data_IF_186766767971
#
_entry.id   IF_186766767971
#
_cell.length_a   1.000
_cell.length_b   1.000
_cell.length_c   1.000
_cell.angle_alpha   90.00
_cell.angle_beta   90.00
_cell.angle_gamma   90.00
#
_symmetry.space_group_name_H-M   'P 1'
#
loop_
_entity.id
_entity.type
_entity.pdbx_description
1 polymer ?
#
# COMPACT_ATOMS: atom_id res chain seq x y z
N UNK A 1 11.69 14.52 11.59
CA UNK A 1 11.79 14.77 10.57
C UNK A 1 12.63 13.90 9.45
N UNK A 2 11.54 12.67 9.08
CA UNK A 2 12.15 12.02 8.05
C UNK A 2 12.20 12.49 6.42
N UNK A 3 13.07 11.42 5.60
CA UNK A 3 13.55 11.95 4.50
C UNK A 3 13.43 10.94 3.54
N UNK A 4 13.07 10.98 2.41
CA UNK A 4 13.19 10.05 1.34
C UNK A 4 14.43 10.43 0.47
N UNK A 5 15.29 10.56 0.66
CA UNK A 5 16.25 11.33 -0.38
C UNK A 5 15.73 12.83 0.14
N UNK A 6 15.64 13.85 -1.37
CA UNK A 6 15.10 15.02 -1.22
C UNK A 6 13.53 15.40 -0.49
N UNK A 7 12.65 14.54 -0.32
CA UNK A 7 11.26 14.25 -0.53
C UNK A 7 11.22 14.13 1.44
N UNK A 8 10.76 15.43 2.29
CA UNK A 8 10.81 15.75 3.67
C UNK A 8 9.61 14.97 3.55
N UNK A 9 9.66 14.54 5.20
CA UNK A 9 8.19 13.51 5.75
C UNK A 9 7.88 14.03 7.36
N UNK A 10 6.60 14.04 7.76
CA UNK A 10 6.57 14.26 8.98
C UNK A 10 7.51 12.85 9.61
N UNK A 11 7.46 13.40 11.25
CA UNK A 11 8.36 12.56 12.02
C UNK A 11 8.08 11.03 11.89
N UNK A 12 6.47 10.72 11.95
CA UNK A 12 6.45 9.10 11.97
C UNK A 12 5.58 9.39 10.14
N UNK A 13 5.98 9.07 9.06
CA UNK A 13 4.69 9.16 8.10
C UNK A 13 4.29 7.72 7.94
N UNK A 14 3.11 7.86 7.78
CA UNK A 14 1.78 7.28 7.35
C UNK A 14 1.70 7.13 5.75
N UNK A 15 2.43 5.54 5.27
CA UNK A 15 1.93 5.07 3.80
C UNK A 15 1.36 4.19 3.38
N UNK A 16 0.56 4.26 2.26
CA UNK A 16 -0.28 3.57 1.74
C UNK A 16 0.68 2.62 0.87
N UNK A 17 0.24 1.36 1.40
CA UNK A 17 0.93 0.37 0.87
C UNK A 17 0.28 0.06 -0.65
N UNK A 18 1.11 -1.11 -1.60
CA UNK A 18 0.96 -1.02 -2.92
C UNK A 18 0.01 -2.19 -2.86
N UNK A 19 -0.98 -2.27 -3.45
CA UNK A 19 -2.64 -3.52 -3.32
C UNK A 19 -2.90 -3.97 -4.37
N UNK A 20 -2.59 -4.92 -5.44
CA UNK A 20 -3.34 -4.83 -6.35
C UNK A 20 -4.81 -5.02 -6.34
N UNK A 21 -5.11 -4.49 -7.38
CA UNK A 21 -6.78 -4.06 -7.60
C UNK A 21 -7.21 -3.35 -6.30
N UNK A 22 -6.28 -2.65 -5.90
CA UNK A 22 -7.00 -1.82 -4.56
C UNK A 22 -6.63 -0.71 -4.80
N UNK A 23 -4.71 -0.03 -4.58
CA UNK A 23 -4.32 0.94 -4.76
C UNK A 23 -4.43 1.54 -5.94
N UNK A 24 -5.52 1.65 -6.36
CA UNK A 24 -5.73 2.49 -8.19
C UNK A 24 -5.66 3.99 -7.69
N UNK A 25 -5.85 4.76 -8.72
CA UNK A 25 -5.62 6.48 -8.69
C UNK A 25 -6.99 7.12 -7.61
N UNK A 26 -8.12 6.66 -7.79
CA UNK A 26 -9.08 6.75 -6.89
C UNK A 26 -9.52 6.65 -5.96
N UNK A 27 -8.63 5.11 -5.48
CA UNK A 27 -8.06 5.29 -3.86
C UNK A 27 -7.06 5.87 -3.30
N UNK A 28 -6.25 5.85 -4.05
CA UNK A 28 -4.92 6.60 -3.31
C UNK A 28 -5.50 7.82 -3.40
N UNK A 29 -5.67 8.75 -3.71
CA UNK A 29 -6.62 9.88 -3.81
C UNK A 29 -7.18 10.17 -2.39
N UNK A 30 -8.34 9.34 -2.41
CA UNK A 30 -8.99 9.28 -0.93
C UNK A 30 -8.52 9.21 -0.01
N UNK A 31 -6.95 8.37 0.06
CA UNK A 31 -5.77 7.91 1.34
C UNK A 31 -5.38 9.40 1.29
N UNK A 32 -5.08 9.94 0.44
CA UNK A 32 -4.13 11.12 0.25
C UNK A 32 -5.08 12.46 1.29
N UNK A 33 -6.32 12.43 0.61
CA UNK A 33 -6.85 13.45 1.22
C UNK A 33 -7.33 13.33 2.82
N UNK A 34 -6.88 12.10 3.22
CA UNK A 34 -7.25 11.24 4.65
C UNK A 34 -6.21 11.11 5.47
N UNK A 35 -5.41 11.97 4.89
CA UNK A 35 -3.58 11.96 5.64
C UNK A 35 -2.69 11.20 5.62
N UNK A 36 -2.42 10.16 4.64
CA UNK A 36 -2.08 9.39 4.31
C UNK A 36 -0.65 9.86 3.33
N UNK A 37 0.44 10.14 3.81
CA UNK A 37 1.78 11.05 3.81
C UNK A 37 2.46 10.56 2.32
N UNK A 38 2.14 9.38 2.02
CA UNK A 38 2.96 9.06 1.08
C UNK A 38 2.35 7.74 0.39
N UNK A 39 1.87 7.75 -0.50
CA UNK A 39 0.87 6.90 -1.77
C UNK A 39 1.88 5.92 -2.60
N UNK A 40 1.62 4.48 -2.73
CA UNK A 40 1.82 3.61 -3.95
C UNK A 40 1.06 3.09 -5.12
N UNK A 41 1.47 3.21 -6.34
CA UNK A 41 0.68 2.66 -6.98
C UNK A 41 0.70 0.98 -6.59
N UNK A 42 -0.36 -0.06 -7.41
CA UNK A 42 -0.26 -1.16 -7.56
C UNK A 42 1.11 -1.61 -8.25
N UNK A 43 1.60 -3.01 -7.72
CA UNK A 43 2.38 -3.31 -8.70
C UNK A 43 2.53 -3.59 -9.93
N UNK A 44 3.73 -3.12 -10.67
CA UNK A 44 3.64 -3.14 -12.46
C UNK A 44 4.27 -4.15 -12.83
N UNK A 45 4.01 -5.07 -13.55
CA UNK A 45 5.11 -5.86 -14.23
C UNK A 45 6.37 -5.26 -15.21
N UNK A 46 7.52 -5.49 -14.71
CA UNK A 46 8.39 -4.85 -16.09
C UNK A 46 7.96 -5.77 -17.32
N UNK A 47 8.11 -6.59 -16.89
CA UNK A 47 8.10 -7.29 -18.76
C UNK A 47 6.38 -7.32 -19.12
N UNK A 48 5.79 -6.51 -18.50
CA UNK A 48 4.03 -5.63 -18.84
C UNK A 48 4.35 -4.85 -19.65
N UNK A 49 4.94 -3.81 -19.09
CA UNK A 49 5.49 -2.32 -18.93
C UNK A 49 6.20 -2.75 -20.23
N UNK A 50 6.93 -3.76 -20.50
CA UNK A 50 8.30 -3.14 -22.12
C UNK A 50 7.65 -4.10 -23.30
N UNK A 51 6.51 -4.16 -23.17
CA UNK A 51 5.63 -5.11 -24.06
C UNK A 51 3.77 -4.21 -24.18
N UNK A 52 3.97 -2.79 -23.51
CA UNK A 52 2.75 -2.32 -23.49
C UNK A 52 1.68 -2.81 -23.11
N UNK A 53 1.80 -3.90 -22.50
CA UNK A 53 0.64 -4.49 -21.94
C UNK A 53 -0.52 -3.80 -21.37
N UNK A 54 -1.67 -3.10 -21.85
CA UNK A 54 -2.68 -1.97 -21.36
C UNK A 54 -2.79 -2.09 -19.72
N UNK A 55 -3.55 -3.12 -18.96
CA UNK A 55 -3.31 -3.50 -18.08
C UNK A 55 -2.17 -2.84 -17.13
N UNK A 56 -0.81 -3.10 -17.51
CA UNK A 56 0.28 -2.50 -16.60
C UNK A 56 0.69 -0.94 -17.24
N UNK A 57 0.24 -0.40 -18.03
CA UNK A 57 0.36 0.67 -18.70
C UNK A 57 -0.25 2.01 -17.80
N UNK A 58 -2.12 1.25 -17.58
CA UNK A 58 -2.76 2.09 -16.95
C UNK A 58 -2.72 2.06 -15.71
N UNK A 59 -1.77 1.14 -14.92
CA UNK A 59 -1.06 1.49 -13.42
C UNK A 59 -0.47 2.28 -13.47
N UNK A 60 0.04 2.78 -14.57
CA UNK A 60 0.94 3.81 -14.42
C UNK A 60 0.35 5.30 -13.68
N UNK A 61 -0.86 5.48 -14.27
CA UNK A 61 -1.49 6.92 -14.55
C UNK A 61 -1.65 7.59 -12.46
N UNK A 62 -1.42 8.40 -12.69
CA UNK A 62 -1.22 9.27 -10.93
C UNK A 62 -1.57 10.79 -11.18
N UNK A 63 -2.11 10.60 -10.07
CA UNK A 63 -2.97 12.61 -9.99
C UNK A 63 -1.91 13.44 -9.25
N UNK A 64 -1.72 14.37 -9.48
CA UNK A 64 -1.02 15.34 -8.89
C UNK A 64 -1.86 15.76 -7.53
N UNK A 65 -2.54 15.28 -7.20
CA UNK A 65 -3.05 15.44 -5.80
C UNK A 65 -2.72 14.18 -4.79
N UNK A 66 -2.12 13.04 -5.04
CA UNK A 66 -1.81 12.25 -4.63
C UNK A 66 0.07 12.31 -4.18
N UNK A 67 0.98 13.40 -4.53
CA UNK A 67 2.09 13.78 -4.11
C UNK A 67 2.38 13.69 -2.53
N UNK A 68 3.56 13.47 -2.03
CA UNK A 68 4.45 12.34 -2.82
C UNK A 68 3.87 11.07 -3.34
N UNK A 69 4.18 10.37 -4.47
CA UNK A 69 3.55 9.27 -4.81
C UNK A 69 4.66 8.58 -5.50
N UNK A 70 5.04 7.24 -4.93
CA UNK A 70 5.07 5.98 -5.72
C UNK A 70 5.18 5.22 -6.62
N UNK A 71 6.03 4.88 -7.99
CA UNK A 71 5.22 3.80 -8.41
C UNK A 71 5.92 2.39 -8.13
N UNK A 72 5.65 1.56 -7.81
CA UNK A 72 5.94 0.27 -7.71
C UNK A 72 5.84 -1.23 -9.06
N UNK A 73 7.24 -1.05 -8.98
CA UNK A 73 7.12 -1.98 -10.25
C UNK A 73 8.20 -3.60 -9.45
N UNK A 74 8.25 -4.92 -10.47
CA UNK A 74 8.73 -5.38 -10.03
C UNK A 74 9.32 -6.72 -10.98
N UNK A 75 10.38 -7.19 -11.14
CA UNK A 75 10.93 -8.18 -11.83
C UNK A 75 11.65 -8.72 -11.26
N UNK A 76 12.52 -9.97 -12.47
CA UNK A 76 13.64 -10.60 -11.76
C UNK A 76 14.72 -10.67 -12.81
N UNK A 77 14.57 -9.48 -14.08
CA UNK A 77 15.25 -9.62 -15.66
C UNK A 77 16.15 -8.03 -15.08
N UNK A 78 17.05 -7.85 -15.14
CA UNK A 78 17.81 -6.42 -14.78
C UNK A 78 17.48 -5.36 -16.26
N UNK A 79 17.96 -6.21 -17.79
CA UNK A 79 17.43 -5.52 -18.54
C UNK A 79 15.83 -4.66 -18.85
N UNK A 80 14.78 -5.73 -18.42
CA UNK A 80 13.56 -5.45 -18.31
C UNK A 80 13.47 -4.35 -17.50
N UNK A 81 14.03 -4.75 -16.08
CA UNK A 81 13.59 -3.47 -15.04
C UNK A 81 13.99 -2.40 -15.36
N UNK A 82 15.18 -1.75 -15.90
CA UNK A 82 16.01 -0.79 -16.31
C UNK A 82 14.85 -0.16 -17.43
N UNK A 83 14.68 -1.02 -18.51
CA UNK A 83 13.89 -0.34 -19.35
C UNK A 83 12.46 0.16 -18.62
N UNK A 84 12.19 -0.88 -17.92
CA UNK A 84 10.82 -0.27 -16.79
C UNK A 84 10.96 1.01 -16.52
N UNK A 85 12.15 1.36 -16.15
CA UNK A 85 12.28 2.80 -15.21
C UNK A 85 12.44 3.84 -16.17
N UNK A 86 12.80 3.52 -17.58
CA UNK A 86 12.75 4.42 -18.42
C UNK A 86 11.11 4.41 -18.89
N UNK A 87 10.18 3.90 -18.92
CA UNK A 87 8.83 4.07 -19.01
C UNK A 87 8.08 4.94 -18.24
N UNK A 88 8.50 4.34 -16.74
CA UNK A 88 7.51 5.06 -15.34
C UNK A 88 8.52 6.70 -15.18
N UNK A 89 9.87 7.08 -15.42
CA UNK A 89 9.99 8.39 -15.60
C UNK A 89 9.33 9.16 -16.47
N UNK A 90 8.72 8.68 -17.46
CA UNK A 90 7.80 9.40 -18.50
C UNK A 90 6.69 10.23 -17.76
N UNK A 91 6.12 9.39 -16.86
CA UNK A 91 4.83 9.98 -15.77
C UNK A 91 5.29 10.75 -14.71
N UNK A 92 6.76 11.16 -14.62
CA UNK A 92 7.43 11.68 -13.54
C UNK A 92 6.71 11.08 -12.15
N UNK A 93 6.83 10.32 -11.72
CA UNK A 93 6.72 9.61 -10.23
C UNK A 93 7.96 10.75 -8.46
N UNK A 94 7.51 10.56 -7.40
CA UNK A 94 8.60 11.32 -7.08
C UNK A 94 9.46 10.20 -6.25
N UNK A 95 8.79 8.75 -6.28
CA UNK A 95 9.45 7.40 -6.02
C UNK A 95 9.11 6.53 -7.14
N UNK A 96 10.75 5.65 -7.67
CA UNK A 96 10.11 3.98 -7.96
C UNK A 96 10.64 3.20 -6.57
N UNK A 97 9.74 2.52 -6.47
CA UNK A 97 9.85 1.79 -5.66
C UNK A 97 9.52 -0.37 -6.10
N UNK A 98 10.43 -0.55 -5.20
CA UNK A 98 11.10 -2.25 -5.93
C UNK A 98 9.95 -3.22 -5.21
N UNK A 99 9.05 -3.69 -5.95
CA UNK A 99 8.28 -5.06 -5.27
C UNK A 99 9.46 -6.31 -4.96
N UNK A 100 10.02 -6.45 -3.70
CA UNK A 100 10.45 -7.93 -3.71
C UNK A 100 10.18 -8.35 -2.30
N UNK A 101 8.56 -8.16 -2.24
CA UNK A 101 7.66 -8.93 -1.14
C UNK A 101 6.25 -9.48 -1.52
N UNK A 102 5.72 -9.60 -3.12
CA UNK A 102 4.51 -10.14 -3.44
C UNK A 102 4.62 -11.29 -3.35
N UNK A 103 3.99 -12.32 -2.48
CA UNK A 103 4.22 -13.89 -2.27
C UNK A 103 3.05 -14.36 -3.52
N UNK A 104 2.69 -13.88 -3.86
CA UNK A 104 1.74 -14.55 -5.10
C UNK A 104 2.58 -16.16 -5.83
N UNK A 105 2.33 -16.93 -6.03
CA UNK A 105 2.85 -18.05 -7.00
C UNK A 105 3.12 -17.77 -8.23
N UNK A 106 2.34 -16.77 -8.65
CA UNK A 106 2.34 -16.66 -10.85
C UNK A 106 4.13 -15.90 -10.35
N UNK A 107 3.84 -14.84 -9.38
CA UNK A 107 5.22 -13.60 -9.61
C UNK A 107 6.75 -14.14 -9.13
N UNK A 108 6.15 -15.49 -7.63
CA UNK A 108 7.58 -16.11 -7.29
C UNK A 108 7.72 -17.10 -8.00
N UNK A 109 7.05 -17.65 -9.03
CA UNK A 109 7.77 -18.81 -9.60
C UNK A 109 8.33 -18.46 -10.89
N UNK A 110 8.55 -17.02 -11.30
CA UNK A 110 9.49 -16.21 -11.90
C UNK A 110 10.48 -15.42 -11.54
N UNK A 111 11.01 -15.95 -10.18
CA UNK A 111 11.97 -15.03 -9.52
C UNK A 111 11.47 -14.08 -9.07
N UNK A 112 10.28 -13.57 -9.05
CA UNK A 112 10.38 -11.84 -8.96
C UNK A 112 9.54 -12.17 -7.41
N UNK A 113 9.28 -10.25 -7.05
CA UNK A 113 8.70 -10.15 -5.96
C UNK A 113 9.23 -10.92 -4.37
N UNK A 114 8.42 -11.74 -3.98
CA UNK A 114 9.60 -12.66 -3.07
C UNK A 114 10.15 -13.27 -2.91
N UNK A 115 10.10 -13.50 -4.70
CA UNK A 115 10.75 -14.78 -4.93
C UNK A 115 12.32 -14.35 -4.89
N UNK A 116 12.55 -13.13 -4.91
CA UNK A 116 14.01 -13.07 -4.88
C UNK A 116 14.76 -12.94 -3.40
N UNK A 117 14.03 -13.02 -2.54
CA UNK A 117 14.59 -13.79 -1.27
C UNK A 117 15.28 -15.09 -1.11
N UNK A 118 15.32 -15.52 -2.20
CA UNK A 118 16.26 -17.22 -2.39
C UNK A 118 17.68 -16.44 -2.71
N UNK A 119 17.44 -15.99 -3.54
CA UNK A 119 19.09 -15.06 -4.51
C UNK A 119 19.40 -12.91 -3.84
N UNK A 120 19.72 -13.15 -2.88
CA UNK A 120 20.02 -11.65 -2.44
C UNK A 120 21.25 -11.03 -3.31
N UNK A 121 22.23 -11.57 -3.77
CA UNK A 121 22.74 -11.41 -4.95
C UNK A 121 22.29 -10.74 -6.27
N UNK A 122 21.39 -11.72 -6.51
CA UNK A 122 20.51 -11.22 -7.48
C UNK A 122 19.86 -9.46 -7.33
N UNK A 123 18.98 -9.56 -5.91
CA UNK A 123 18.42 -8.95 -5.01
C UNK A 123 19.28 -7.46 -5.42
N UNK A 124 20.05 -7.77 -4.60
CA UNK A 124 21.17 -6.43 -4.07
C UNK A 124 22.00 -6.02 -5.84
N UNK A 125 21.78 -6.11 -6.58
CA UNK A 125 22.48 -6.19 -8.12
C UNK A 125 21.62 -5.65 -8.85
N UNK A 126 20.50 -5.79 -8.78
CA UNK A 126 18.82 -5.39 -9.74
C UNK A 126 18.43 -4.03 -9.16
N UNK A 127 18.90 -3.80 -7.73
CA UNK A 127 18.36 -2.36 -6.85
C UNK A 127 19.45 -1.90 -7.51
N UNK A 128 21.00 -1.99 -7.35
CA UNK A 128 22.44 -1.37 -8.06
C UNK A 128 22.06 -0.70 -9.23
N UNK A 129 21.84 -1.52 -9.97
CA UNK A 129 21.64 -1.17 -11.53
C UNK A 129 20.25 -0.10 -11.30
N UNK A 130 19.01 -0.03 -11.03
CA UNK A 130 18.30 0.66 -10.59
C UNK A 130 19.02 2.06 -10.57
N UNK A 131 19.31 1.96 -9.18
CA UNK A 131 19.60 3.18 -8.38
C UNK A 131 20.76 3.82 -9.84
N UNK A 132 21.83 3.31 -10.54
CA UNK A 132 22.92 3.93 -11.22
C UNK A 132 22.39 4.64 -12.75
N UNK A 133 20.72 4.37 -13.01
CA UNK A 133 20.30 4.11 -14.16
C UNK A 133 19.00 5.73 -13.77
N UNK A 134 18.71 5.97 -12.96
CA UNK A 134 17.90 6.79 -12.68
C UNK A 134 18.34 7.89 -11.73
N UNK A 135 18.06 9.34 -11.79
CA UNK A 135 17.81 10.28 -10.78
C UNK A 135 16.79 10.26 -9.66
N UNK A 136 15.92 9.29 -9.72
CA UNK A 136 14.76 9.37 -8.64
C UNK A 136 14.78 8.63 -7.81
N UNK A 137 14.58 8.76 -6.48
CA UNK A 137 14.47 7.79 -5.58
C UNK A 137 14.46 6.89 -5.49
N UNK A 138 15.05 5.46 -5.50
CA UNK A 138 14.61 4.24 -5.54
C UNK A 138 14.57 3.74 -3.63
N UNK A 139 13.62 2.85 -3.79
CA UNK A 139 12.86 2.16 -2.81
C UNK A 139 12.68 0.76 -2.99
N UNK A 140 12.66 0.20 -1.78
CA UNK A 140 12.29 -1.21 -1.67
C UNK A 140 11.09 -1.59 -0.45
N UNK A 141 10.01 -2.23 -1.20
CA UNK A 141 9.49 -2.87 -0.42
C UNK A 141 9.71 -4.39 -0.05
N UNK A 142 9.77 -5.05 0.83
CA UNK A 142 10.09 -6.65 1.06
C UNK A 142 10.05 -6.74 2.26
N UNK A 143 10.05 -8.71 2.55
CA UNK A 143 9.37 -9.28 3.63
C UNK A 143 10.60 -10.07 4.38
N UNK A 144 10.59 -10.37 5.34
CA UNK A 144 11.77 -11.11 6.92
C UNK A 144 12.73 -11.74 5.43
N UNK A 145 12.01 -12.63 5.18
CA UNK A 145 12.61 -13.77 4.69
C UNK A 145 11.99 -14.58 3.32
N UNK A 146 12.47 -15.77 2.80
CA UNK A 146 11.31 -16.78 2.64
C UNK A 146 10.71 -17.41 3.17
N UNK A 147 11.64 -18.14 4.27
CA UNK A 147 10.68 -18.75 5.52
C UNK A 147 11.57 -18.44 6.44
N UNK A 148 11.35 -19.32 8.09
CA UNK A 148 11.78 -18.97 8.85
C UNK A 148 13.25 -18.93 9.33
N UNK A 149 13.71 -19.94 8.63
CA UNK A 149 15.21 -20.76 8.42
C UNK A 149 16.21 -19.46 7.71
N UNK A 150 15.20 -18.78 6.55
CA UNK A 150 16.21 -17.69 6.11
C UNK A 150 15.85 -16.36 6.31
N UNK A 151 15.76 -16.02 7.46
CA UNK A 151 15.19 -14.59 7.83
C UNK A 151 16.99 -13.78 7.93
N UNK A 152 17.04 -13.04 6.54
CA UNK A 152 18.40 -12.26 6.79
C UNK A 152 17.76 -10.80 6.45
N UNK A 153 17.17 -9.95 7.18
CA UNK A 153 16.73 -9.09 6.75
C UNK A 153 17.90 -7.75 7.36
N UNK A 154 18.33 -8.31 8.20
CA UNK A 154 19.48 -7.03 8.32
C UNK A 154 20.28 -7.24 7.73
N UNK A 155 20.87 -8.06 7.12
CA UNK A 155 22.15 -7.82 6.02
C UNK A 155 21.67 -7.82 4.54
N UNK A 156 20.06 -7.86 4.59
CA UNK A 156 19.50 -7.59 3.17
C UNK A 156 19.45 -6.02 2.78
N UNK A 157 18.57 -5.15 4.62
CA UNK A 157 19.07 -4.14 4.40
C UNK A 157 19.72 -3.34 3.99
N UNK A 158 21.09 -3.72 4.93
CA UNK A 158 22.97 -2.52 4.84
C UNK A 158 22.87 -3.00 3.52
N UNK A 159 22.66 -4.07 2.73
CA UNK A 159 23.15 -4.36 1.40
C UNK A 159 22.54 -3.72 0.32
N UNK A 160 21.12 -3.35 0.74
CA UNK A 160 19.80 -2.43 -0.10
C UNK A 160 21.02 -1.06 0.16
N UNK A 161 20.72 -0.48 1.08
CA UNK A 161 21.29 0.72 1.48
C UNK A 161 22.90 1.03 0.76
N UNK A 162 23.91 0.19 0.98
CA UNK A 162 25.50 0.12 0.41
C UNK A 162 25.15 0.68 -1.06
N UNK A 163 24.38 0.07 -2.00
CA UNK A 163 24.36 0.34 -2.86
C UNK A 163 23.08 1.66 -3.35
N UNK A 164 22.75 2.25 -2.75
CA UNK A 164 22.14 3.54 -2.81
C UNK A 164 20.50 3.64 -2.73
N UNK A 165 19.99 2.57 -2.15
CA UNK A 165 18.36 2.65 -1.55
C UNK A 165 18.28 3.79 -1.14
N UNK A 166 17.08 4.58 -1.17
CA UNK A 166 16.81 5.42 -0.18
C UNK A 166 15.52 5.51 1.00
N UNK A 167 14.82 4.21 1.23
CA UNK A 167 14.20 3.71 2.12
C UNK A 167 13.87 2.41 1.93
N UNK A 168 13.31 1.47 3.11
CA UNK A 168 12.94 0.10 2.94
C UNK A 168 12.14 0.10 3.64
N UNK A 169 10.97 -0.64 2.96
CA UNK A 169 9.66 -0.91 3.57
C UNK A 169 9.62 -2.65 3.52
N UNK A 170 9.78 -2.72 5.27
CA UNK A 170 9.54 -4.31 5.38
C UNK A 170 8.46 -4.92 6.35
N UNK A 171 7.34 -5.92 5.54
CA UNK A 171 6.29 -6.83 6.42
C UNK A 171 6.83 -7.52 6.99
N UNK A 172 6.71 -7.40 8.30
CA UNK A 172 6.75 -8.57 9.43
C UNK A 172 6.68 -9.84 8.94
N UNK A 173 6.65 -10.42 8.12
CA UNK A 173 6.20 -12.02 8.17
C UNK A 173 7.06 -12.89 6.87
N UNK A 174 7.57 -13.92 6.77
CA UNK A 174 7.94 -14.55 5.82
C UNK A 174 7.32 -14.60 4.60
N UNK A 175 7.89 -14.69 3.04
CA UNK A 175 6.71 -15.77 2.09
C UNK A 175 6.45 -16.90 2.47
N UNK A 176 6.90 -17.77 3.24
CA UNK A 176 6.14 -18.84 3.68
C UNK A 176 4.91 -18.40 4.27
N UNK A 177 4.42 -17.40 5.45
CA UNK A 177 3.75 -16.98 6.08
C UNK A 177 2.67 -16.69 5.46
N UNK A 178 2.91 -15.84 4.29
CA UNK A 178 2.14 -15.15 3.74
C UNK A 178 1.48 -14.47 4.71
N UNK A 179 0.24 -14.50 4.61
CA UNK A 179 -0.70 -13.72 5.65
C UNK A 179 -1.43 -14.45 7.07
N UNK A 180 -0.64 -15.96 7.62
CA UNK A 180 -1.45 -16.27 8.87
C UNK A 180 -0.28 -16.19 9.22
N UNK A 181 -0.76 -16.15 10.84
CA UNK A 181 -0.11 -15.77 11.94
C UNK A 181 0.12 -14.16 12.40
N UNK A 182 0.67 -13.84 13.38
CA UNK A 182 1.00 -12.62 13.37
C UNK A 182 2.15 -11.81 12.65
N UNK A 183 2.13 -10.49 12.72
CA UNK A 183 3.42 -9.98 11.95
C UNK A 183 4.32 -9.46 13.42
N UNK A 184 5.80 -10.22 12.72
CA UNK A 184 6.89 -9.84 13.97
C UNK A 184 7.42 -8.56 13.33
N UNK A 185 7.45 -7.62 14.46
CA UNK A 185 8.01 -5.95 13.79
C UNK A 185 9.71 -6.52 14.52
N UNK A 186 9.65 -7.26 15.77
CA UNK A 186 11.40 -7.18 16.54
C UNK A 186 12.31 -7.47 15.28
N UNK A 187 12.14 -8.24 14.10
CA UNK A 187 13.57 -8.39 13.02
C UNK A 187 13.24 -7.01 12.29
N UNK A 188 12.63 -6.32 11.85
CA UNK A 188 12.19 -4.79 11.70
C UNK A 188 13.11 -3.59 12.90
N UNK A 189 12.74 -3.59 13.64
CA UNK A 189 13.66 -2.91 15.11
C UNK A 189 15.34 -2.95 15.09
N UNK A 190 15.49 -4.61 14.58
CA UNK A 190 16.69 -4.79 14.39
C UNK A 190 17.52 -4.09 13.64
N UNK A 191 17.09 -4.25 11.82
CA UNK A 191 17.45 -3.24 11.22
C UNK A 191 17.43 -2.10 11.53
N UNK A 192 16.71 -0.78 12.11
CA UNK A 192 16.00 -0.16 12.66
C UNK A 192 17.41 0.40 13.53
N UNK A 193 17.53 -0.87 14.53
CA UNK A 193 18.70 -0.09 15.27
C UNK A 193 20.27 -0.45 15.10
N UNK A 194 20.07 -0.88 14.20
CA UNK A 194 21.75 -1.27 13.22
C UNK A 194 22.37 0.23 13.14
N UNK A 195 23.64 0.37 13.61
CA UNK A 195 24.50 1.47 13.72
C UNK A 195 25.22 2.17 12.43
N UNK A 196 24.73 0.78 11.47
CA UNK A 196 25.18 1.07 10.13
C UNK A 196 24.08 1.80 9.05
N UNK A 197 22.24 1.29 9.49
CA UNK A 197 21.54 2.13 9.07
C UNK A 197 21.52 3.36 9.21
N UNK A 198 21.44 4.37 7.61
CA UNK A 198 21.31 5.35 7.72
C UNK A 198 19.92 6.05 6.90
N UNK A 199 19.21 5.08 6.30
CA UNK A 199 18.18 5.61 5.76
C UNK A 199 16.88 4.76 6.49
N UNK A 200 15.24 5.53 6.09
CA UNK A 200 14.16 5.49 7.05
C UNK A 200 14.12 3.64 6.71
N UNK A 201 13.49 3.41 7.68
CA UNK A 201 12.96 1.80 7.90
C UNK A 201 11.81 1.99 7.92
N UNK A 202 10.49 1.66 7.42
CA UNK A 202 9.24 1.66 7.68
C UNK A 202 8.65 0.31 7.58
N UNK A 203 8.14 0.27 9.18
CA UNK A 203 7.25 -1.52 9.27
C UNK A 203 5.65 -1.14 8.60
N UNK A 204 5.69 -2.54 8.59
CA UNK A 204 4.21 -3.02 7.48
C UNK A 204 3.80 -4.71 8.31
N UNK A 205 2.82 -4.73 8.00
CA UNK A 205 1.94 -5.49 8.69
C UNK A 205 1.15 -5.44 9.66
N UNK A 206 -0.18 -5.73 9.81
CA UNK A 206 -1.14 -5.73 11.41
C UNK A 206 -1.34 -4.65 11.94
N UNK A 207 -1.03 -3.06 11.06
CA UNK A 207 -1.48 -1.98 11.90
C UNK A 207 -2.88 -1.79 11.30
N UNK A 208 -3.42 -2.47 12.25
CA UNK A 208 -5.09 -2.43 12.59
C UNK A 208 -5.44 -1.30 13.30
N UNK A 209 -4.95 -0.56 14.08
CA UNK A 209 -5.89 -0.07 15.11
C UNK A 209 -4.49 1.52 15.31
N UNK A 210 -4.52 2.60 15.74
CA UNK A 210 -3.84 4.16 15.81
C UNK A 210 -2.82 3.35 17.34
N UNK A 211 -3.34 2.46 18.33
CA UNK A 211 -2.82 1.94 18.93
C UNK A 211 -1.65 1.23 18.45
N UNK A 212 -1.75 0.47 17.59
CA UNK A 212 -0.53 -0.20 17.00
C UNK A 212 0.25 0.01 16.19
N UNK A 213 0.04 1.60 15.52
CA UNK A 213 0.81 2.42 15.03
C UNK A 213 1.48 3.15 15.69
N UNK A 214 1.14 3.52 16.78
CA UNK A 214 1.24 4.18 18.07
C UNK A 214 2.98 3.31 18.68
N UNK A 215 2.74 2.03 18.67
CA UNK A 215 3.30 0.58 19.21
C UNK A 215 4.55 1.04 18.66
N UNK A 216 4.31 0.85 16.89
CA UNK A 216 5.61 0.42 15.73
C UNK A 216 6.68 2.15 16.08
N UNK A 217 5.65 3.57 16.48
CA UNK A 217 6.60 3.90 16.46
C UNK A 217 7.65 4.22 18.15
N UNK A 218 6.31 3.69 18.84
CA UNK A 218 7.14 4.22 20.81
C UNK A 218 7.72 2.84 21.14
N UNK A 219 7.64 1.60 20.39
CA UNK A 219 8.40 0.61 21.53
C UNK A 219 9.02 -0.48 20.54
N UNK A 220 8.77 -0.07 19.10
CA UNK A 220 9.51 -0.54 18.06
C UNK A 220 10.34 0.36 17.40
N UNK A 221 10.31 1.41 17.57
CA UNK A 221 11.30 2.63 17.30
C UNK A 221 11.87 2.82 15.54
N UNK A 222 10.55 2.32 14.92
CA UNK A 222 10.59 2.66 13.21
C UNK A 222 9.91 4.30 12.92
N UNK A 223 10.77 4.18 11.97
CA UNK A 223 10.44 5.84 10.98
C UNK A 223 9.41 6.13 10.59
N UNK A 224 8.33 5.11 10.24
CA UNK A 224 7.12 5.28 10.09
C UNK A 224 6.40 3.80 9.77
N UNK A 225 4.64 4.02 9.56
CA UNK A 225 3.97 2.87 9.00
C UNK A 225 3.43 2.75 7.51
N UNK A 226 3.36 1.18 7.26
CA UNK A 226 3.21 0.93 6.00
C UNK A 226 1.79 0.88 5.84
N UNK A 227 0.55 1.29 6.14
CA UNK A 227 -0.68 0.89 5.98
C UNK A 227 -1.43 -0.11 4.93
N UNK A 228 -1.62 -0.86 5.40
CA UNK A 228 -2.59 -2.07 4.05
C UNK A 228 -3.73 -2.26 4.21
N UNK A 229 -4.12 -3.30 4.61
CA UNK A 229 -5.48 -3.86 4.50
C UNK A 229 -6.42 -3.34 5.66
N UNK A 230 -5.93 -2.41 6.68
CA UNK A 230 -6.93 -1.42 7.48
C UNK A 230 -7.32 -0.21 6.76
N UNK A 231 -7.23 0.32 5.50
CA UNK A 231 -7.16 1.31 5.04
C UNK A 231 -8.55 0.78 3.62
N UNK A 232 -8.31 -0.54 3.21
CA UNK A 232 -9.58 -0.81 2.34
C UNK A 232 -10.73 -0.54 2.56
N UNK A 233 -11.47 0.41 1.89
CA UNK A 233 -12.52 0.56 2.08
C UNK A 233 -12.97 1.21 3.73
N UNK A 234 -11.68 1.88 4.04
CA UNK A 234 -11.72 2.76 5.28
C UNK A 234 -10.54 4.15 4.89
N UNK A 235 -10.41 4.79 4.43
CA UNK A 235 -9.85 5.60 4.44
C UNK A 235 -9.07 6.44 5.12
N UNK A 236 -10.32 6.55 5.92
CA UNK A 236 -9.94 7.84 7.41
C UNK A 236 -9.05 7.29 8.36
N UNK A 237 -8.64 5.56 8.33
CA UNK A 237 -7.71 5.33 9.18
C UNK A 237 -6.47 5.94 9.12
N UNK A 238 -5.82 6.90 8.58
CA UNK A 238 -5.01 7.88 8.50
C UNK A 238 -5.30 8.68 9.51
N UNK A 239 -6.28 9.10 8.86
CA UNK A 239 -6.65 10.94 10.17
C UNK A 239 -6.56 10.23 11.49
N UNK A 240 -7.41 9.20 11.91
CA UNK A 240 -7.23 8.26 12.73
C UNK A 240 -6.26 8.43 13.82
N UNK A 241 -4.85 7.79 12.86
CA UNK A 241 -3.79 7.18 13.42
C UNK A 241 -3.14 8.68 14.29
N UNK A 242 -3.18 9.89 12.77
CA UNK A 242 -2.76 11.38 13.23
C UNK A 242 -3.58 11.46 14.65
N UNK A 243 -4.52 11.60 14.43
CA UNK A 243 -5.46 12.64 15.67
C UNK A 243 -5.20 11.34 17.37
N UNK A 244 -4.89 10.42 16.96
CA UNK A 244 -4.50 9.26 18.47
C UNK A 244 -3.07 9.89 18.43
N UNK A 245 -1.92 9.88 17.55
CA UNK A 245 -0.48 10.64 18.10
C UNK A 245 -0.73 11.81 18.68
N UNK A 246 -1.74 12.74 18.01
CA UNK A 246 -1.71 14.06 18.42
C UNK A 246 -2.52 14.47 20.80
N UNK A 247 -3.12 13.48 20.20
CA UNK A 247 -4.03 13.46 21.57
C UNK A 247 -4.15 12.62 22.56
N UNK A 248 -3.67 11.14 22.28
CA UNK A 248 -4.03 10.19 22.81
C UNK A 248 -5.47 9.38 23.04
N UNK A 249 -5.89 9.87 22.02
CA UNK A 249 -7.55 9.53 22.34
C UNK A 249 -7.75 9.37 21.29
N UNK A 250 -8.84 8.09 20.94
CA UNK A 250 -9.70 7.69 19.59
C UNK A 250 -10.60 9.23 19.09
N UNK A 251 -10.00 9.27 17.72
CA UNK A 251 -11.17 9.90 16.50
C UNK A 251 -12.63 9.51 16.84
N UNK A 252 -13.49 9.90 16.90
CA UNK A 252 -14.65 8.98 16.70
C UNK A 252 -14.87 8.44 15.26
N UNK A 253 -15.50 6.88 14.49
CA UNK A 253 -15.21 6.54 13.20
C UNK A 253 -16.32 7.63 12.82
N UNK A 254 -16.67 7.30 10.99
CA UNK A 254 -17.44 8.30 10.56
C UNK A 254 -18.88 7.79 10.20
N UNK A 255 -19.69 8.15 10.62
CA UNK A 255 -21.18 8.50 10.48
C UNK A 255 -21.21 7.57 9.14
N UNK A 256 -22.65 6.39 8.98
CA UNK A 256 -23.14 5.41 7.77
C UNK A 256 -23.10 6.67 6.72
N UNK A 257 -23.88 7.98 6.68
CA UNK A 257 -24.02 8.79 5.81
C UNK A 257 -22.35 9.04 5.26
N UNK A 258 -21.50 9.67 6.15
CA UNK A 258 -20.15 9.90 5.25
C UNK A 258 -19.49 8.75 5.17
N UNK A 259 -19.51 7.68 5.40
CA UNK A 259 -18.95 6.16 4.47
C UNK A 259 -20.14 6.26 2.98
N UNK A 260 -21.23 6.44 3.25
CA UNK A 260 -22.10 6.01 1.91
C UNK A 260 -21.51 7.57 1.02
N UNK A 261 -21.50 8.25 1.49
CA UNK A 261 -20.68 9.39 0.21
C UNK A 261 -19.45 9.23 0.23
N UNK A 262 -18.73 8.37 1.10
CA UNK A 262 -16.90 8.22 0.31
C UNK A 262 -17.48 7.02 -0.48
N UNK A 263 -18.25 6.31 -0.17
CA UNK A 263 -18.09 4.77 -1.35
C UNK A 263 -18.74 5.30 -2.47
N UNK A 264 -19.63 6.13 -2.63
CA UNK A 264 -20.23 6.91 -3.62
C UNK A 264 -19.38 7.69 -4.70
N UNK A 265 -18.58 8.52 -4.36
CA UNK A 265 -17.44 9.33 -4.47
C UNK A 265 -16.28 8.44 -5.04
N UNK A 266 -16.10 7.55 -4.68
CA UNK A 266 -14.94 6.40 -4.70
C UNK A 266 -15.79 5.59 -5.85
N UNK A 267 -17.07 5.27 -6.48
CA UNK A 267 -17.30 4.68 -7.26
C UNK A 267 -17.27 5.24 -8.37
N UNK A 268 -17.88 6.68 -8.15
CA UNK A 268 -17.81 7.40 -9.75
C UNK A 268 -16.45 7.65 -10.36
N UNK A 269 -15.12 8.05 -9.02
CA UNK A 269 -13.94 8.03 -9.79
C UNK A 269 -13.44 7.33 -10.26
N UNK A 270 -13.82 5.99 -10.06
CA UNK A 270 -13.09 4.59 -10.47
C UNK A 270 -14.26 4.27 -12.06
N UNK A 271 -14.90 4.89 -12.19
CA UNK A 271 -15.82 4.60 -13.18
C UNK A 271 -15.52 5.46 -14.26
N UNK A 272 -15.00 6.68 -13.74
CA UNK A 272 -14.39 8.10 -14.50
C UNK A 272 -12.92 7.59 -15.17
N UNK A 273 -12.12 6.78 -14.14
CA UNK A 273 -11.05 6.28 -14.59
C UNK A 273 -10.95 5.31 -15.51
N UNK A 274 -11.66 3.71 -15.39
CA UNK A 274 -11.36 2.49 -15.66
C UNK A 274 -12.38 2.29 -16.85
N UNK A 275 -13.61 3.11 -16.44
CA UNK A 275 -14.84 2.61 -17.47
C UNK A 275 -15.87 1.97 -16.19
N UNK A 276 -17.27 1.97 -16.66
CA UNK A 276 -18.24 1.39 -15.76
C UNK A 276 -18.07 -0.16 -15.30
N UNK A 277 -18.07 -0.97 -15.77
CA UNK A 277 -17.57 -2.24 -15.96
C UNK A 277 -16.71 -2.82 -14.89
N UNK A 278 -15.50 -2.11 -15.10
CA UNK A 278 -14.04 -2.51 -14.42
C UNK A 278 -14.35 -1.74 -12.88
N UNK A 279 -14.42 -0.15 -13.12
CA UNK A 279 -15.22 0.60 -12.24
C UNK A 279 -16.10 -0.21 -10.87
N UNK A 280 -17.15 -1.01 -11.48
CA UNK A 280 -17.92 -1.25 -10.24
C UNK A 280 -17.25 -3.01 -9.49
N UNK A 281 -16.94 -3.47 -10.62
CA UNK A 281 -16.58 -4.95 -9.94
C UNK A 281 -15.33 -4.63 -9.13
N UNK A 282 -14.09 -3.78 -9.63
CA UNK A 282 -13.14 -3.45 -8.58
C UNK A 282 -13.46 -2.64 -7.29
N UNK A 283 -14.04 -1.71 -7.73
CA UNK A 283 -14.63 -0.98 -6.11
C UNK A 283 -15.35 -1.77 -5.09
N UNK A 284 -15.89 -2.94 -5.56
CA UNK A 284 -16.65 -4.51 -4.40
C UNK A 284 -15.86 -4.81 -3.58
N UNK A 285 -14.55 -4.54 -3.72
CA UNK A 285 -13.71 -4.60 -2.23
C UNK A 285 -13.59 -3.85 -1.44
N UNK A 286 -14.08 -3.00 -1.92
CA UNK A 286 -14.22 -1.64 -0.70
C UNK A 286 -15.32 -1.75 -0.10
N UNK A 287 -16.50 -2.01 -0.66
CA UNK A 287 -17.71 -1.97 0.37
C UNK A 287 -17.96 -2.31 1.23
N UNK A 288 -17.37 -3.67 1.98
CA UNK A 288 -17.54 -4.74 2.93
C UNK A 288 -16.72 -3.71 3.81
N UNK A 289 -15.94 -2.78 3.86
CA UNK A 289 -15.44 -2.37 5.14
C UNK A 289 -16.06 -0.89 5.07
N UNK A 290 -16.18 -0.42 3.91
CA UNK A 290 -17.15 1.17 4.15
C UNK A 290 -18.32 0.55 4.84
N UNK A 291 -19.10 -0.53 5.24
CA UNK A 291 -20.28 -0.65 5.62
C UNK A 291 -20.01 -2.27 6.45
N UNK A 292 -19.03 -2.12 6.94
CA UNK A 292 -18.74 -3.33 8.74
C UNK A 292 -19.56 -2.67 9.20
N UNK A 293 -20.18 -3.86 10.26
CA UNK A 293 -20.61 -3.02 11.22
C UNK A 293 -22.20 -2.65 11.55
N UNK A 294 -22.77 -2.85 10.17
CA UNK A 294 -24.22 -2.26 10.01
C UNK A 294 -24.82 -3.52 10.29
N UNK A 295 -25.93 -3.18 11.06
CA UNK A 295 -26.62 -4.68 11.64
C UNK A 295 -27.56 -4.45 10.09
N UNK A 296 -28.21 -5.66 9.96
CA UNK A 296 -29.22 -6.22 8.97
C UNK A 296 -28.31 -5.80 7.56
N UNK A 297 -27.43 -5.35 7.01
CA UNK A 297 -26.89 -5.42 6.07
C UNK A 297 -26.48 -6.34 5.05
N UNK A 298 -26.87 -7.46 5.35
CA UNK A 298 -26.50 -8.40 4.41
C UNK A 298 -27.36 -8.50 2.91
N UNK A 299 -28.50 -8.06 2.93
CA UNK A 299 -29.12 -7.50 1.70
C UNK A 299 -28.83 -6.71 0.83
N UNK A 300 -28.55 -5.33 1.25
CA UNK A 300 -27.82 -4.27 0.72
C UNK A 300 -26.67 -4.75 0.10
N UNK A 301 -25.80 -5.26 0.87
CA UNK A 301 -24.37 -5.74 0.45
C UNK A 301 -24.63 -6.52 -0.46
N UNK A 302 -25.48 -7.59 -1.03
CA UNK A 302 -25.07 -8.84 -2.11
C UNK A 302 -25.74 -7.55 -3.19
N UNK A 303 -26.41 -6.77 -3.19
CA UNK A 303 -26.82 -6.15 -3.92
C UNK A 303 -25.62 -5.03 -5.01
N UNK A 304 -24.73 -4.64 -4.17
CA UNK A 304 -23.50 -3.78 -4.18
C UNK A 304 -22.51 -4.47 -4.89
N UNK A 305 -21.92 -6.16 -4.51
CA UNK A 305 -21.39 -6.93 -4.70
C UNK A 305 -21.89 -7.60 -5.81
N UNK A 306 -23.18 -7.64 -6.39
CA UNK A 306 -23.37 -8.66 -7.68
C UNK A 306 -23.74 -7.79 -9.09
N UNK A 307 -24.69 -7.05 -8.85
CA UNK A 307 -24.85 -5.89 -10.25
C UNK A 307 -23.59 -5.58 -10.33
N UNK A 308 -23.29 -5.90 -11.85
CA UNK A 308 -22.79 -5.02 -12.61
C UNK A 308 -22.88 -3.37 -13.56
N UNK A 309 -24.68 -3.02 -12.64
CA UNK A 309 -24.66 -2.20 -13.23
C UNK A 309 -24.74 -0.19 -12.28
N UNK A 310 -23.97 0.46 -12.92
CA UNK A 310 -23.50 1.28 -11.69
C UNK A 310 -24.95 1.92 -11.23
N UNK A 311 -26.09 1.80 -11.68
CA UNK A 311 -27.16 2.77 -11.14
C UNK A 311 -27.89 1.81 -10.21
N UNK A 312 -27.91 0.35 -9.94
CA UNK A 312 -27.91 -0.25 -9.34
C UNK A 312 -27.45 -0.09 -7.68
N UNK A 313 -26.09 0.01 -8.05
CA UNK A 313 -24.95 -0.01 -6.94
C UNK A 313 -25.68 1.50 -6.23
N UNK A 314 -25.78 2.70 -7.41
CA UNK A 314 -25.80 4.03 -6.76
C UNK A 314 -27.41 3.65 -5.78
N UNK A 315 -28.43 3.18 -6.52
CA UNK A 315 -29.55 2.98 -5.29
C UNK A 315 -29.86 1.92 -4.39
N UNK A 316 -28.70 1.25 -4.36
CA UNK A 316 -28.19 0.41 -3.23
C UNK A 316 -27.56 1.96 -2.44
N UNK A 317 -26.94 2.73 -2.23
CA UNK A 317 -26.40 3.50 -1.67
C UNK A 317 -27.61 4.36 -1.07
N UNK A 318 -28.32 5.05 -2.17
CA UNK A 318 -29.83 5.98 -1.33
C UNK A 318 -30.56 5.19 -0.59
N UNK A 319 -30.96 3.62 -0.89
CA UNK A 319 -31.26 2.76 0.07
C UNK A 319 -30.69 2.97 1.40
N UNK A 320 -29.29 2.84 1.96
CA UNK A 320 -28.84 2.52 2.65
C UNK A 320 -28.46 4.08 3.54
N UNK A 321 -28.46 5.27 2.59
CA UNK A 321 -28.47 6.51 3.46
C UNK A 321 -29.61 6.72 4.04
N UNK A 322 -30.97 6.50 3.10
CA UNK A 322 -32.29 6.83 3.80
C UNK A 322 -32.21 5.76 5.05
N UNK A 323 -32.36 4.93 5.00
CA UNK A 323 -32.29 2.89 5.74
C UNK A 323 -31.63 3.49 7.30
N UNK A 324 -30.16 4.23 7.41
CA UNK A 324 -29.47 4.19 8.42
C UNK A 324 -28.93 5.05 8.71
N UNK A 325 -28.90 6.40 7.65
CA UNK A 325 -28.72 8.01 8.09
C UNK A 325 -27.97 7.94 9.20
N UNK A 326 -27.63 8.98 9.59
CA UNK A 326 -26.37 9.59 10.26
C UNK A 326 -26.02 8.91 11.79
N UNK A 327 -27.12 7.16 11.58
CA UNK A 327 -26.27 6.56 13.24
C UNK A 327 -24.82 6.21 13.13
N UNK A 328 -24.22 6.07 14.23
CA UNK A 328 -22.76 5.81 14.20
C UNK A 328 -22.83 4.20 13.94
N UNK A 329 -21.82 3.69 13.49
CA UNK A 329 -21.65 2.50 13.64
C UNK A 329 -21.12 1.79 14.97
N UNK A 330 -21.39 1.10 15.92
CA UNK A 330 -20.67 1.09 16.84
C UNK A 330 -19.19 0.28 16.98
N UNK A 331 -18.46 0.86 17.66
CA UNK A 331 -16.87 0.45 17.85
C UNK A 331 -16.87 -1.22 17.77
N UNK A 332 -16.44 -2.08 17.12
CA UNK A 332 -16.19 -3.54 17.17
C UNK A 332 -15.02 -3.83 18.03
N UNK A 333 -15.72 -3.39 19.27
CA UNK A 333 -14.12 -4.04 20.15
C UNK A 333 -13.13 -5.12 19.47
#
# INVERSE_FOLDING_TARGET
>A
MVKIDSIELPDFPLLLAPMEDVSDPPFRALCKENGADVVYTEFISSEGLIRDAAKSVMKLDIYEKERPVGIQIFGANIDSMLRSVEIVEKTNPDIIDINFGCPVKKVVSKGAGAGILKDIDLMVSLTEAMVKHTNLPITVKTRLGWDHDSIKIVEVAERLQDVGCKAISIHGRTRAQMYKGEADWRPITEVKNNPRMHIPVFGNGDVTTPKKAKEMRDVYGLDGAMIGRASIGYPWFFNEVKHYFKTGEHLAGPTISERTEMARRHLQMAIDWKGEHLGVVETRRHYTNYFKGIPHFKEHRLKMVTSDDPKDVFAAFDIVQETFGNAMIPEIG
#
